data_IF_540730114725
#
_entry.id   IF_540730114725
#
_cell.length_a   1.000
_cell.length_b   1.000
_cell.length_c   1.000
_cell.angle_alpha   90.00
_cell.angle_beta   90.00
_cell.angle_gamma   90.00
#
_symmetry.space_group_name_H-M   'P 1'
#
loop_
_entity.id
_entity.type
_entity.pdbx_description
1 polymer ?
#
# COMPACT_ATOMS: atom_id res chain seq x y z
N UNK A 1 11.19 16.73 5.56
CA UNK A 1 10.49 17.43 4.32
C UNK A 1 9.68 18.68 4.16
N UNK A 2 9.87 19.73 5.35
CA UNK A 2 9.85 20.92 5.43
C UNK A 2 9.84 21.89 4.17
N UNK A 3 8.26 22.75 3.88
CA UNK A 3 8.39 22.86 2.91
C UNK A 3 9.52 24.26 2.61
N UNK A 4 9.40 25.14 4.28
CA UNK A 4 10.03 26.68 4.44
C UNK A 4 11.48 25.94 4.23
N UNK A 5 12.38 25.06 4.52
CA UNK A 5 13.35 24.66 4.22
C UNK A 5 14.06 24.34 2.90
N UNK A 6 12.79 23.78 2.22
CA UNK A 6 12.80 23.56 0.73
C UNK A 6 12.89 24.71 -0.39
N UNK A 7 12.23 25.06 -0.26
CA UNK A 7 11.80 26.81 -0.86
C UNK A 7 13.25 27.07 -1.37
N UNK A 8 14.18 27.90 -0.78
CA UNK A 8 15.86 27.84 -1.46
C UNK A 8 16.28 27.33 -2.47
N UNK A 9 15.73 25.63 -2.33
CA UNK A 9 16.20 25.48 -3.77
C UNK A 9 15.97 24.98 -5.03
N UNK A 10 14.68 25.68 -5.06
CA UNK A 10 13.28 25.78 -6.26
C UNK A 10 14.34 26.66 -7.12
N UNK A 11 14.18 26.10 -8.41
CA UNK A 11 14.94 27.00 -9.71
C UNK A 11 14.14 27.92 -9.68
N UNK A 12 15.17 29.29 -9.74
CA UNK A 12 14.69 31.00 -9.88
C UNK A 12 15.08 31.31 -11.32
N UNK A 13 13.76 30.94 -11.69
CA UNK A 13 13.21 31.82 -13.24
C UNK A 13 13.19 30.62 -14.22
N UNK A 14 12.36 30.81 -15.00
CA UNK A 14 12.74 30.30 -16.60
C UNK A 14 10.56 29.93 -16.52
N UNK A 15 10.20 28.99 -17.50
CA UNK A 15 8.68 28.37 -17.22
C UNK A 15 9.16 26.84 -16.55
N UNK A 16 7.87 26.40 -16.44
CA UNK A 16 8.12 25.15 -15.41
C UNK A 16 7.02 24.67 -14.45
N UNK A 17 7.27 23.23 -14.55
CA UNK A 17 6.21 23.23 -13.29
C UNK A 17 7.34 22.08 -11.63
N UNK A 18 6.88 22.13 -10.47
CA UNK A 18 7.61 21.57 -9.73
C UNK A 18 6.57 20.48 -9.18
N UNK A 19 6.95 18.99 -9.12
CA UNK A 19 5.92 18.07 -8.66
C UNK A 19 6.90 17.92 -7.64
N UNK A 20 6.41 17.52 -6.04
CA UNK A 20 6.76 17.37 -4.89
C UNK A 20 5.97 16.45 -4.10
N UNK A 21 6.61 14.88 -4.00
CA UNK A 21 5.55 13.94 -3.29
C UNK A 21 6.18 14.07 -1.43
N UNK A 22 5.04 14.34 -0.75
CA UNK A 22 4.94 14.10 0.64
C UNK A 22 4.56 13.81 1.56
N UNK A 23 4.41 13.22 2.61
CA UNK A 23 3.35 12.60 3.14
C UNK A 23 3.53 14.13 4.18
N UNK A 24 3.74 14.98 4.42
CA UNK A 24 3.76 15.86 5.28
C UNK A 24 2.66 17.13 4.53
N UNK A 25 1.48 17.10 5.23
CA UNK A 25 -0.07 18.10 4.53
C UNK A 25 0.54 19.52 4.70
N UNK A 26 1.23 19.19 5.92
CA UNK A 26 1.50 21.09 5.22
C UNK A 26 1.89 21.88 3.88
N UNK A 27 3.03 20.87 2.97
CA UNK A 27 2.65 21.26 1.73
C UNK A 27 1.10 22.11 1.40
N UNK A 28 0.24 21.84 1.53
CA UNK A 28 -1.02 22.46 0.92
C UNK A 28 -1.34 24.00 1.17
N UNK A 29 -0.20 24.84 1.81
CA UNK A 29 -0.10 25.80 1.80
C UNK A 29 0.87 26.84 1.05
N UNK A 30 1.62 26.18 0.68
CA UNK A 30 2.37 26.45 -0.37
C UNK A 30 2.55 26.16 -1.88
N UNK A 31 1.25 25.29 -2.10
CA UNK A 31 0.88 24.92 -3.62
C UNK A 31 -0.29 24.19 -3.52
N UNK A 32 -0.92 24.05 -4.78
CA UNK A 32 -1.83 23.17 -5.15
C UNK A 32 -1.67 21.63 -4.68
N UNK A 33 -2.02 20.98 -3.58
CA UNK A 33 -1.97 19.97 -2.91
C UNK A 33 -3.13 19.00 -4.05
N UNK A 34 -2.39 17.70 -4.50
CA UNK A 34 -3.07 16.35 -4.99
C UNK A 34 -3.15 15.59 -4.00
N UNK A 35 -4.21 15.53 -3.05
CA UNK A 35 -4.87 14.06 -2.09
C UNK A 35 -4.40 12.57 -2.94
N UNK A 36 -3.81 12.19 -2.92
CA UNK A 36 -3.80 10.65 -3.33
C UNK A 36 -4.48 9.73 -2.52
N UNK A 37 -5.46 9.20 -3.09
CA UNK A 37 -6.62 8.19 -2.25
C UNK A 37 -6.42 6.76 -2.33
N UNK A 38 -7.00 5.43 -1.38
CA UNK A 38 -6.75 4.33 -1.78
C UNK A 38 -7.29 4.31 -2.93
N UNK A 39 -7.22 2.87 -3.55
CA UNK A 39 -8.30 2.25 -5.08
C UNK A 39 -9.53 2.55 -4.17
N UNK A 40 -10.50 2.87 -5.50
CA UNK A 40 -11.57 2.43 -5.99
C UNK A 40 -12.17 1.00 -5.73
N UNK A 41 -12.70 0.72 -5.21
CA UNK A 41 -13.05 -1.16 -5.08
C UNK A 41 -13.18 -1.58 -6.53
N UNK A 42 -13.48 -1.04 -7.47
CA UNK A 42 -13.65 -1.53 -8.82
C UNK A 42 -12.06 -1.87 -9.23
N UNK A 43 -11.16 -0.68 -8.50
CA UNK A 43 -9.62 -0.34 -9.33
C UNK A 43 -9.04 -1.73 -8.57
N UNK A 44 -9.48 -1.97 -7.51
CA UNK A 44 -8.35 -2.88 -6.37
C UNK A 44 -8.96 -4.58 -7.17
N UNK A 45 -10.40 -4.90 -7.26
CA UNK A 45 -10.97 -6.10 -8.10
C UNK A 45 -10.21 -6.26 -9.55
N UNK A 46 -10.59 -4.94 -10.18
CA UNK A 46 -9.53 -5.16 -11.46
C UNK A 46 -8.14 -5.15 -11.65
N UNK A 47 -7.35 -5.01 -10.79
CA UNK A 47 -5.63 -5.27 -10.31
C UNK A 47 -5.75 -6.32 -9.81
N UNK A 48 -6.23 -6.79 -8.53
CA UNK A 48 -6.62 -7.99 -8.49
C UNK A 48 -6.36 -9.12 -9.32
N UNK A 49 -7.56 -9.42 -10.24
CA UNK A 49 -8.18 -10.29 -11.34
C UNK A 49 -6.56 -10.17 -12.39
N UNK A 50 -6.43 -8.87 -12.84
CA UNK A 50 -5.25 -8.47 -13.71
C UNK A 50 -4.20 -9.36 -13.35
N UNK A 51 -3.50 -9.41 -12.34
CA UNK A 51 -2.78 -9.93 -11.79
C UNK A 51 -2.61 -11.57 -11.05
N UNK A 52 -3.74 -12.12 -10.99
CA UNK A 52 -4.27 -13.55 -10.38
C UNK A 52 -5.26 -13.93 -11.17
N UNK A 53 -5.28 -14.16 -12.62
CA UNK A 53 -6.11 -15.00 -13.50
C UNK A 53 -6.61 -15.94 -12.94
N UNK A 54 -7.74 -15.94 -12.99
CA UNK A 54 -8.88 -16.97 -12.33
C UNK A 54 -9.79 -16.65 -11.36
N UNK A 55 -8.93 -15.97 -10.55
CA UNK A 55 -10.07 -15.04 -9.33
C UNK A 55 -11.31 -14.81 -9.45
N UNK A 56 -12.75 -14.92 -8.67
CA UNK A 56 -13.74 -14.36 -8.91
C UNK A 56 -13.76 -13.18 -8.62
N UNK A 57 -14.51 -12.66 -8.98
CA UNK A 57 -15.33 -11.62 -8.52
C UNK A 57 -15.83 -11.12 -6.63
N UNK A 58 -16.31 -12.23 -6.51
CA UNK A 58 -16.44 -12.29 -4.63
C UNK A 58 -15.37 -12.48 -3.79
N UNK A 59 -14.79 -13.20 -4.65
CA UNK A 59 -12.92 -13.62 -3.60
C UNK A 59 -12.33 -12.26 -4.04
N UNK A 60 -12.40 -11.63 -5.21
CA UNK A 60 -11.47 -10.15 -5.71
C UNK A 60 -12.22 -9.17 -4.59
N UNK A 61 -13.39 -9.28 -4.34
CA UNK A 61 -13.73 -8.35 -3.29
C UNK A 61 -13.64 -8.04 -1.90
N UNK A 62 -13.72 -9.67 -1.41
CA UNK A 62 -13.11 -10.19 -0.45
C UNK A 62 -11.60 -9.47 0.36
N UNK A 63 -10.72 -9.63 -1.00
CA UNK A 63 -9.60 -9.49 -0.34
C UNK A 63 -9.17 -8.28 -0.63
N UNK A 64 -9.89 -7.57 -1.69
CA UNK A 64 -9.58 -6.13 -1.70
C UNK A 64 -10.12 -4.95 -0.34
N UNK A 65 -11.55 -5.97 -0.05
CA UNK A 65 -11.59 -5.38 1.77
C UNK A 65 -10.84 -5.90 2.64
N UNK A 66 -10.23 -6.79 2.82
CA UNK A 66 -9.04 -7.03 3.71
C UNK A 66 -8.27 -6.68 3.97
N UNK A 67 -7.71 -6.10 2.69
CA UNK A 67 -6.47 -5.01 2.56
C UNK A 67 -6.94 -3.86 2.26
N UNK A 68 -8.05 -3.00 2.44
CA UNK A 68 -8.58 -2.04 3.10
C UNK A 68 -8.05 -1.34 1.52
N UNK A 69 -8.49 -1.53 0.41
CA UNK A 69 -8.25 -1.22 -1.06
C UNK A 69 -6.60 -0.22 -0.98
N UNK A 70 -6.05 -0.31 -0.31
CA UNK A 70 -4.41 0.30 -0.34
C UNK A 70 -3.99 -0.10 -1.17
N UNK A 71 -3.36 0.59 -2.67
CA UNK A 71 -3.07 0.25 -3.52
C UNK A 71 -1.27 -1.00 -3.64
N UNK A 72 -0.96 -0.93 -2.62
CA UNK A 72 0.16 -1.38 -1.67
C UNK A 72 0.08 -2.82 -1.47
N UNK A 73 -1.21 -2.87 -0.70
CA UNK A 73 -1.12 -3.70 0.05
C UNK A 73 -2.11 -5.00 -1.05
N UNK A 74 -2.84 -3.70 -1.92
CA UNK A 74 -3.94 -4.85 -2.96
C UNK A 74 -2.72 -5.60 -4.19
N UNK A 75 -1.44 -4.90 -4.14
CA UNK A 75 -0.09 -5.66 -5.38
C UNK A 75 -0.16 -6.64 -4.37
N UNK A 76 0.12 -6.86 -3.25
CA UNK A 76 0.95 -7.56 -2.34
C UNK A 76 0.22 -9.01 -2.47
N UNK A 77 -1.02 -8.38 -2.10
CA UNK A 77 -2.20 -9.47 -2.40
C UNK A 77 -1.82 -10.53 -3.41
N UNK A 78 -1.99 -9.58 -4.27
CA UNK A 78 -2.13 -10.14 -5.87
C UNK A 78 -1.17 -10.67 -6.12
N UNK A 79 -0.08 -10.48 -5.97
CA UNK A 79 1.18 -11.04 -6.17
C UNK A 79 1.23 -12.72 -5.18
N UNK A 80 1.32 -12.35 -4.18
CA UNK A 80 1.11 -13.58 -3.51
C UNK A 80 -0.04 -14.74 -4.11
N UNK A 81 -1.29 -14.51 -4.29
CA UNK A 81 -2.33 -15.38 -4.92
C UNK A 81 -1.65 -15.68 -5.80
N UNK A 82 -1.12 -15.12 -6.91
CA UNK A 82 -1.07 -15.37 -7.90
C UNK A 82 0.48 -16.72 -7.91
N UNK A 83 1.45 -16.38 -7.17
CA UNK A 83 2.49 -17.41 -6.80
C UNK A 83 2.05 -18.75 -6.13
N UNK A 84 1.09 -18.41 -5.33
CA UNK A 84 0.81 -20.01 -4.13
C UNK A 84 0.13 -20.72 -4.52
N UNK A 85 -1.12 -20.21 -5.82
CA UNK A 85 -2.18 -20.96 -6.13
C UNK A 85 -2.85 -21.00 -4.35
N UNK A 86 -2.55 -19.96 -3.31
CA UNK A 86 -3.37 -20.84 -1.73
C UNK A 86 -5.18 -19.97 -1.99
N UNK A 87 -5.88 -20.97 -1.40
CA UNK A 87 -7.21 -21.15 -1.54
C UNK A 87 -7.35 -19.32 -0.95
N UNK A 88 -8.27 -18.54 -1.25
CA UNK A 88 -8.51 -17.69 -0.77
C UNK A 88 -8.93 -16.93 0.78
N UNK A 89 -10.11 -18.35 1.16
CA UNK A 89 -10.09 -18.27 2.75
C UNK A 89 -9.21 -18.67 3.45
N UNK A 90 -8.58 -19.61 2.77
CA UNK A 90 -7.20 -19.77 3.85
C UNK A 90 -6.25 -18.58 3.58
N UNK A 91 -6.51 -17.81 3.04
CA UNK A 91 -5.05 -16.56 2.44
C UNK A 91 -5.66 -15.21 4.00
N UNK A 92 -6.91 -15.38 3.44
CA UNK A 92 -8.02 -14.38 4.05
C UNK A 92 -7.81 -14.90 5.97
N UNK A 93 -7.87 -15.94 6.20
CA UNK A 93 -7.27 -16.56 7.62
C UNK A 93 -6.14 -16.27 8.15
N UNK A 94 -5.16 -15.97 7.11
CA UNK A 94 -3.66 -16.22 7.37
C UNK A 94 -3.17 -14.50 7.72
N UNK A 95 -4.04 -13.79 6.94
CA UNK A 95 -3.98 -11.92 6.73
C UNK A 95 -4.48 -11.97 8.57
N UNK A 96 -5.47 -11.87 8.34
CA UNK A 96 -6.48 -11.81 9.89
C UNK A 96 -5.62 -12.06 10.88
N UNK A 97 -5.02 -13.43 10.80
CA UNK A 97 -3.63 -13.71 12.51
C UNK A 97 -2.39 -12.98 12.23
N UNK A 98 -2.27 -12.41 11.24
CA UNK A 98 -0.95 -11.53 11.03
C UNK A 98 -1.36 -9.82 11.22
N UNK A 99 -2.19 -9.53 10.94
CA UNK A 99 -2.76 -8.00 11.15
C UNK A 99 -2.19 -7.66 12.46
N UNK A 100 -2.64 -7.92 13.48
CA UNK A 100 -2.87 -7.20 14.94
C UNK A 100 -1.19 -7.38 15.11
N UNK A 101 0.20 -7.86 14.92
CA UNK A 101 1.39 -8.03 14.78
C UNK A 101 2.25 -6.74 14.26
N UNK A 102 1.39 -6.52 13.32
CA UNK A 102 1.90 -5.16 12.04
C UNK A 102 1.64 -3.80 13.01
N UNK A 103 0.44 -4.06 13.30
CA UNK A 103 -0.47 -2.75 14.44
C UNK A 103 0.69 -2.27 15.55
N UNK A 104 1.34 -3.43 15.81
CA UNK A 104 2.14 -3.16 17.11
C UNK A 104 3.50 -2.60 16.73
N UNK A 105 3.94 -2.63 15.11
CA UNK A 105 4.96 -2.70 15.01
C UNK A 105 5.54 -0.68 14.27
N UNK A 106 4.82 -0.06 13.92
CA UNK A 106 4.58 0.89 13.43
C UNK A 106 3.70 1.88 12.84
N UNK A 107 2.98 2.45 14.23
CA UNK A 107 1.63 3.39 13.23
C UNK A 107 2.49 4.54 13.24
N UNK A 108 2.76 5.06 11.32
CA UNK A 108 2.61 6.83 10.84
C UNK A 108 1.38 7.15 11.41
N UNK A 109 1.54 8.21 11.86
CA UNK A 109 0.28 8.61 12.47
C UNK A 109 -0.40 9.33 11.17
N UNK A 110 -1.90 8.84 11.11
CA UNK A 110 -2.74 9.06 9.96
C UNK A 110 -2.75 7.76 9.02
N UNK A 111 -1.91 6.74 8.72
CA UNK A 111 -2.31 5.69 8.41
C UNK A 111 -3.27 4.74 8.87
N UNK A 112 -4.52 4.52 7.94
CA UNK A 112 -5.31 3.29 8.01
C UNK A 112 -4.86 1.81 7.85
N UNK A 113 -5.39 1.54 9.41
CA UNK A 113 -5.44 0.16 9.81
C UNK A 113 -4.80 -0.81 8.89
N UNK A 114 -5.53 -1.18 7.58
CA UNK A 114 -5.38 -2.45 6.78
C UNK A 114 -3.87 -2.32 6.08
N UNK A 115 -2.93 -1.79 5.79
CA UNK A 115 -1.99 -0.92 5.31
C UNK A 115 -0.80 -2.25 6.65
N UNK A 116 -0.81 -2.07 7.25
CA UNK A 116 0.24 -2.64 8.60
C UNK A 116 -0.38 -4.18 7.93
N UNK A 117 -1.11 -5.05 8.14
CA UNK A 117 -1.36 -6.47 7.70
C UNK A 117 -0.53 -6.80 6.32
N UNK A 118 -0.48 -5.83 5.59
CA UNK A 118 0.04 -6.87 4.28
C UNK A 118 1.65 -7.20 3.96
N UNK A 119 2.30 -5.99 4.57
CA UNK A 119 3.76 -5.81 4.91
C UNK A 119 4.38 -6.51 5.54
N UNK A 120 3.78 -7.55 6.53
CA UNK A 120 4.72 -8.30 7.37
C UNK A 120 4.61 -10.29 6.37
N UNK A 121 3.69 -10.04 5.98
CA UNK A 121 3.60 -11.36 5.18
C UNK A 121 4.01 -11.99 4.01
N UNK A 122 4.83 -10.33 3.26
CA UNK A 122 5.33 -10.84 2.40
C UNK A 122 7.30 -10.41 3.42
N UNK A 123 7.73 -9.46 3.98
CA UNK A 123 8.90 -9.57 5.29
C UNK A 123 8.87 -10.89 6.26
N UNK A 124 7.92 -11.49 6.76
CA UNK A 124 8.59 -12.38 7.50
C UNK A 124 8.75 -14.27 6.49
N UNK A 125 8.04 -14.27 5.30
CA UNK A 125 8.81 -15.04 4.52
C UNK A 125 10.31 -15.12 3.82
N UNK A 126 10.46 -13.28 3.84
CA UNK A 126 11.75 -12.56 3.50
C UNK A 126 12.78 -13.19 4.83
N UNK A 127 12.11 -13.05 5.81
CA UNK A 127 13.26 -13.84 7.08
C UNK A 127 13.48 -15.48 6.39
N UNK A 128 12.46 -15.77 5.98
CA UNK A 128 12.17 -17.09 6.13
C UNK A 128 13.13 -17.65 5.34
N UNK A 129 13.60 -16.96 4.37
CA UNK A 129 14.60 -17.21 2.53
C UNK A 129 15.41 -16.69 2.71
N UNK A 130 15.91 -15.57 3.44
CA UNK A 130 17.21 -15.26 3.35
C UNK A 130 17.41 -14.34 4.68
N UNK A 131 17.86 -15.01 5.56
CA UNK A 131 18.45 -13.99 6.76
C UNK A 131 18.97 -13.37 6.94
N UNK A 132 19.50 -12.21 5.70
CA UNK A 132 20.42 -11.78 5.98
C UNK A 132 20.11 -10.36 4.88
N UNK A 133 18.41 -10.11 4.75
CA UNK A 133 18.05 -9.31 3.91
C UNK A 133 16.95 -8.14 5.25
N UNK A 134 17.54 -8.27 6.76
CA UNK A 134 17.56 -7.44 7.65
C UNK A 134 18.21 -6.57 8.53
#
# INVERSE_FOLDING_TARGET
DDPEKLRRYFPQGGSGHILVTSRNQSWSQHGDALPVDVFLREESIEHLQRRAPGLSDEDADQVATAVGDLPLAVEQAAAWIAETATPIGTYLEQLAQQAPQVLALNQPAGYPEPVAATWNISISRLKERSPAAV
#
